data_IF_179034008226
#
_entry.id   IF_179034008226
#
_cell.length_a   1.000
_cell.length_b   1.000
_cell.length_c   1.000
_cell.angle_alpha   90.00
_cell.angle_beta   90.00
_cell.angle_gamma   90.00
#
_symmetry.space_group_name_H-M   'P 1'
#
loop_
_entity.id
_entity.type
_entity.pdbx_description
1 polymer ?
#
# COMPACT_ATOMS: atom_id res chain seq x y z
N UNK A 1 14.98 -4.42 -21.05
CA UNK A 1 14.12 -5.75 -21.41
C UNK A 1 14.93 -7.05 -20.30
N UNK A 2 16.37 -7.29 -20.49
CA UNK A 2 16.64 -8.10 -19.26
C UNK A 2 16.63 -8.09 -18.23
N UNK A 3 16.74 -7.16 -17.43
CA UNK A 3 16.21 -6.56 -16.28
C UNK A 3 15.05 -6.74 -15.91
N UNK A 4 14.04 -6.29 -16.38
CA UNK A 4 12.89 -6.08 -16.33
C UNK A 4 12.20 -7.66 -16.14
N UNK A 5 12.77 -7.92 -17.13
CA UNK A 5 12.25 -9.76 -17.36
C UNK A 5 12.74 -11.06 -16.18
N UNK A 6 13.84 -10.55 -15.63
CA UNK A 6 14.24 -11.21 -14.42
C UNK A 6 13.81 -10.58 -13.16
N UNK A 7 13.47 -9.30 -13.03
CA UNK A 7 12.54 -8.80 -11.87
C UNK A 7 11.58 -9.16 -11.64
N UNK A 8 10.56 -9.30 -13.23
CA UNK A 8 9.43 -10.29 -12.98
C UNK A 8 9.15 -11.34 -12.73
N UNK A 9 10.25 -12.35 -12.73
CA UNK A 9 10.15 -13.81 -12.39
C UNK A 9 10.45 -14.18 -11.56
N UNK A 10 10.86 -12.98 -10.73
CA UNK A 10 11.15 -13.20 -9.28
C UNK A 10 10.44 -13.14 -8.56
N UNK A 11 9.82 -11.81 -8.64
CA UNK A 11 8.09 -11.69 -8.29
C UNK A 11 7.62 -12.40 -8.28
N UNK A 12 7.35 -13.33 -9.34
CA UNK A 12 5.85 -13.92 -9.39
C UNK A 12 6.71 -15.76 -9.05
N UNK A 13 7.76 -16.36 -8.85
CA UNK A 13 8.04 -16.72 -7.93
C UNK A 13 7.79 -16.36 -6.21
N UNK A 14 8.44 -15.24 -5.81
CA UNK A 14 8.26 -14.69 -4.26
C UNK A 14 6.30 -15.11 -3.95
N UNK A 15 6.07 -14.75 -5.22
CA UNK A 15 4.51 -14.35 -4.82
C UNK A 15 3.96 -15.71 -4.37
N UNK A 16 4.59 -16.85 -4.56
CA UNK A 16 3.76 -18.16 -3.48
C UNK A 16 4.73 -18.66 -2.56
N UNK A 17 5.96 -17.96 -2.86
CA UNK A 17 7.31 -18.86 -1.84
C UNK A 17 7.45 -18.24 -0.85
N UNK A 18 7.11 -16.74 -0.70
CA UNK A 18 7.44 -16.32 0.38
C UNK A 18 6.18 -15.69 1.58
N UNK A 19 6.51 -15.65 2.46
CA UNK A 19 5.31 -15.44 3.72
C UNK A 19 4.80 -14.30 3.32
N UNK A 20 3.19 -14.41 3.40
CA UNK A 20 3.37 -12.84 3.52
C UNK A 20 3.28 -11.80 3.82
N UNK A 21 3.53 -11.91 5.31
CA UNK A 21 4.56 -11.01 6.47
C UNK A 21 5.30 -10.34 5.61
N UNK A 22 6.37 -11.18 5.21
CA UNK A 22 7.46 -10.77 4.80
C UNK A 22 7.93 -10.48 3.39
N UNK A 23 6.23 -10.10 2.50
CA UNK A 23 6.60 -10.04 0.98
C UNK A 23 6.82 -8.71 0.48
N UNK A 24 6.01 -7.81 1.10
CA UNK A 24 6.45 -6.48 1.06
C UNK A 24 7.77 -5.87 1.30
N UNK A 25 9.08 -6.48 1.91
CA UNK A 25 9.78 -6.13 2.46
C UNK A 25 10.69 -6.77 0.92
N UNK A 26 10.71 -8.32 1.05
CA UNK A 26 11.52 -9.23 0.17
C UNK A 26 11.38 -8.27 -1.16
N UNK A 27 10.41 -7.81 -1.51
CA UNK A 27 10.07 -7.36 -3.03
C UNK A 27 10.42 -6.05 -3.06
N UNK A 28 10.40 -4.69 -2.13
CA UNK A 28 11.26 -3.68 -2.18
C UNK A 28 12.68 -3.85 -1.59
N UNK A 29 13.68 -5.02 -1.17
CA UNK A 29 14.60 -5.42 -1.05
C UNK A 29 14.83 -5.99 -2.81
N UNK A 30 14.21 -7.08 -3.18
CA UNK A 30 14.29 -7.21 -4.50
C UNK A 30 14.57 -5.89 -5.85
N UNK A 31 13.45 -4.76 -5.55
CA UNK A 31 13.53 -4.13 -6.12
C UNK A 31 15.00 -2.38 -6.04
N UNK A 32 15.44 -2.96 -4.70
CA UNK A 32 16.37 -2.05 -4.62
C UNK A 32 18.11 -2.43 -5.07
N UNK A 33 17.94 -3.71 -5.44
CA UNK A 33 19.23 -4.45 -6.48
C UNK A 33 19.25 -4.13 -8.34
N UNK A 34 17.81 -3.58 -8.85
CA UNK A 34 18.11 -2.91 -9.77
C UNK A 34 17.45 -1.34 -10.23
N UNK A 35 17.36 -0.84 -8.71
CA UNK A 35 16.78 0.64 -8.79
C UNK A 35 17.26 1.08 -7.08
N UNK A 36 18.01 1.64 -7.14
CA UNK A 36 18.68 1.69 -5.44
C UNK A 36 18.08 2.85 -5.05
N UNK A 37 17.39 2.41 -3.57
CA UNK A 37 16.72 3.66 -3.07
C UNK A 37 17.20 3.64 -1.48
N UNK A 38 16.79 4.61 -0.16
CA UNK A 38 17.21 4.14 0.58
C UNK A 38 16.39 3.99 1.94
N UNK A 39 15.14 4.29 1.40
CA UNK A 39 13.59 4.17 2.22
C UNK A 39 12.46 3.98 1.00
N UNK A 40 11.58 3.84 1.52
CA UNK A 40 10.80 3.97 1.15
C UNK A 40 8.80 3.40 1.55
N UNK A 41 7.89 3.96 0.92
CA UNK A 41 6.57 4.12 1.54
C UNK A 41 5.44 3.60 0.78
N UNK A 42 5.66 2.49 0.49
CA UNK A 42 3.85 1.73 0.22
C UNK A 42 2.57 2.46 0.62
N UNK A 43 1.64 2.46 0.66
CA UNK A 43 0.14 3.03 0.90
C UNK A 43 -0.63 2.84 -0.19
N UNK A 44 -1.94 2.46 0.65
CA UNK A 44 -3.52 2.27 -0.21
C UNK A 44 -4.42 3.39 0.78
N UNK A 45 -4.82 3.80 -0.18
CA UNK A 45 -6.40 4.54 0.28
C UNK A 45 -7.52 4.70 -0.57
N UNK A 46 -8.75 4.89 0.10
CA UNK A 46 -9.81 4.70 -0.59
C UNK A 46 -10.10 5.79 -0.60
N UNK A 47 -10.64 6.25 -1.88
CA UNK A 47 -11.11 7.88 -2.66
C UNK A 47 -12.35 7.95 -1.92
N UNK A 48 -12.13 9.58 -1.37
CA UNK A 48 -13.65 10.01 -0.98
C UNK A 48 -13.97 11.70 -1.04
N UNK A 49 -15.22 12.24 -1.31
CA UNK A 49 -15.28 13.17 -1.40
C UNK A 49 -14.53 14.16 -0.74
N UNK A 50 -13.97 13.83 0.22
CA UNK A 50 -13.09 14.84 1.35
C UNK A 50 -11.83 14.98 0.85
N UNK A 51 -10.79 13.71 0.10
CA UNK A 51 -9.97 13.46 -0.73
C UNK A 51 -9.40 11.89 0.08
N UNK A 52 -8.60 11.09 -0.17
CA UNK A 52 -8.09 10.12 0.16
C UNK A 52 -7.86 9.69 1.57
N UNK A 53 -8.40 8.65 2.02
CA UNK A 53 -8.13 8.16 3.08
C UNK A 53 -7.53 6.69 3.40
N UNK A 54 -6.53 6.99 3.53
CA UNK A 54 -5.51 5.51 3.58
C UNK A 54 -5.36 4.62 5.06
N UNK A 55 -5.76 3.47 4.71
CA UNK A 55 -6.04 2.21 5.53
C UNK A 55 -4.90 1.25 5.34
N UNK A 56 -4.09 1.42 4.39
CA UNK A 56 -2.55 0.68 4.52
C UNK A 56 -1.86 0.97 4.55
N UNK A 57 -0.50 1.45 5.26
CA UNK A 57 1.05 1.53 4.86
C UNK A 57 1.76 0.99 4.99
N UNK A 58 2.75 0.30 4.28
CA UNK A 58 4.10 0.07 5.07
C UNK A 58 5.25 0.38 4.21
N UNK A 59 6.16 0.74 5.46
CA UNK A 59 7.49 1.32 5.55
C UNK A 59 8.59 0.44 5.52
N UNK A 60 9.17 0.99 4.32
CA UNK A 60 10.63 -0.07 4.44
C UNK A 60 11.63 0.71 4.80
N UNK A 61 13.02 0.41 5.36
CA UNK A 61 13.94 1.49 5.93
C UNK A 61 13.53 2.60 6.46
N UNK A 62 12.38 2.55 6.90
CA UNK A 62 11.88 3.77 7.52
C UNK A 62 10.84 3.89 9.16
N UNK A 63 11.74 4.56 9.98
CA UNK A 63 10.88 4.20 11.29
C UNK A 63 9.09 4.58 11.38
N UNK A 64 8.60 3.66 11.86
CA UNK A 64 7.29 4.52 12.05
C UNK A 64 6.30 5.34 12.25
N UNK A 65 7.56 6.10 13.38
CA UNK A 65 7.27 7.74 13.38
C UNK A 65 7.00 8.49 12.26
N UNK A 66 7.73 7.93 11.02
CA UNK A 66 7.38 8.97 10.05
C UNK A 66 6.09 9.12 9.29
N UNK A 67 5.04 7.87 9.80
CA UNK A 67 3.49 7.67 9.39
C UNK A 67 2.87 8.66 10.60
N UNK A 68 3.08 8.79 11.47
CA UNK A 68 2.85 9.91 12.41
C UNK A 68 2.75 11.06 12.29
N UNK A 69 4.27 11.49 11.55
CA UNK A 69 5.15 12.89 11.32
C UNK A 69 4.15 13.28 9.80
N UNK A 70 4.18 12.19 9.58
CA UNK A 70 3.46 12.30 8.04
C UNK A 70 1.59 12.80 7.82
N UNK A 71 1.12 12.35 8.37
CA UNK A 71 -0.71 12.06 8.85
C UNK A 71 -0.55 13.71 8.57
N UNK A 72 -0.43 14.42 9.51
CA UNK A 72 -0.69 15.94 9.31
C UNK A 72 -0.41 16.91 8.34
N UNK A 73 0.75 16.39 7.88
CA UNK A 73 1.35 17.45 6.96
C UNK A 73 1.16 16.96 4.99
N UNK A 74 0.69 15.40 5.13
CA UNK A 74 0.44 14.76 3.94
C UNK A 74 -0.06 15.95 2.82
N UNK A 75 -1.19 16.81 2.96
CA UNK A 75 -1.58 17.72 2.20
C UNK A 75 -0.89 18.86 1.93
N UNK A 76 0.42 19.24 1.89
CA UNK A 76 1.77 19.25 1.44
C UNK A 76 2.34 18.61 0.54
N UNK A 77 2.06 17.03 0.62
CA UNK A 77 3.19 16.68 -0.35
C UNK A 77 2.64 16.56 -1.81
N UNK A 78 3.95 17.72 -2.61
CA UNK A 78 3.48 17.72 -3.77
C UNK A 78 3.84 16.70 -4.60
N UNK A 79 5.01 15.29 -4.16
CA UNK A 79 5.07 14.29 -5.18
C UNK A 79 3.86 13.34 -4.71
N UNK A 80 3.19 13.48 -3.95
CA UNK A 80 2.24 12.83 -3.82
C UNK A 80 0.74 13.36 -4.80
N UNK A 81 0.88 14.62 -4.48
CA UNK A 81 -0.18 15.35 -5.11
C UNK A 81 0.01 14.78 -7.20
N UNK A 82 1.49 15.39 -6.79
CA UNK A 82 1.49 15.13 -8.72
C UNK A 82 1.34 13.62 -9.38
N UNK A 83 1.79 12.43 -8.27
CA UNK A 83 1.47 11.54 -8.77
C UNK A 83 0.02 11.01 -8.52
N UNK A 84 -0.78 11.62 -8.37
CA UNK A 84 -2.50 11.42 -8.14
C UNK A 84 -3.40 12.27 -9.39
N UNK A 85 -2.67 13.30 -9.57
CA UNK A 85 -2.86 14.37 -11.12
C UNK A 85 -2.47 13.01 -12.41
N UNK A 86 -1.72 12.27 -12.69
CA UNK A 86 -1.34 11.26 -13.57
C UNK A 86 -1.26 10.28 -13.37
N UNK A 87 -2.41 8.92 -12.55
CA UNK A 87 -2.38 8.48 -12.26
C UNK A 87 -1.79 7.09 -13.23
N UNK A 88 -0.81 6.11 -12.91
CA UNK A 88 -0.15 5.04 -13.62
C UNK A 88 1.03 5.72 -14.12
N UNK A 89 1.63 7.49 -14.19
CA UNK A 89 3.26 7.72 -14.43
C UNK A 89 3.82 7.85 -13.12
N UNK A 90 4.89 7.26 -13.15
CA UNK A 90 6.07 8.02 -12.28
C UNK A 90 6.60 9.58 -12.29
N UNK A 91 6.36 10.13 -10.99
CA UNK A 91 7.22 11.42 -11.24
C UNK A 91 7.91 11.36 -9.93
N UNK A 92 9.45 11.85 -10.39
CA UNK A 92 10.49 12.11 -9.48
C UNK A 92 10.96 13.31 -9.22
N UNK A 93 11.42 13.87 -8.38
CA UNK A 93 12.62 15.05 -8.24
C UNK A 93 13.12 15.39 -6.87
N UNK A 94 13.62 16.51 -6.93
CA UNK A 94 13.63 16.82 -5.10
C UNK A 94 12.72 17.09 -4.32
N UNK A 95 12.70 16.93 -3.33
CA UNK A 95 11.59 16.90 -2.38
C UNK A 95 12.34 17.74 -1.18
N UNK A 96 13.46 18.14 -1.44
CA UNK A 96 14.33 18.79 -0.76
C UNK A 96 13.87 20.58 -1.32
N UNK A 97 13.07 20.62 -2.18
CA UNK A 97 12.11 22.04 -2.63
C UNK A 97 10.96 22.18 -2.54
N UNK A 98 10.31 21.13 -1.12
CA UNK A 98 9.56 21.36 -0.59
C UNK A 98 9.03 22.79 -0.14
N UNK A 99 7.66 23.00 0.12
CA UNK A 99 7.92 24.38 1.35
C UNK A 99 7.95 23.60 2.29
N UNK A 100 8.48 25.55 2.94
CA UNK A 100 9.16 24.98 4.29
C UNK A 100 8.66 24.45 5.35
N UNK A 101 7.26 24.38 5.23
CA UNK A 101 6.34 23.82 6.33
C UNK A 101 6.89 22.32 6.08
N UNK A 102 7.14 21.74 4.96
CA UNK A 102 6.88 20.02 5.28
C UNK A 102 8.42 20.12 5.11
N UNK A 103 9.75 20.79 4.59
CA UNK A 103 11.44 20.95 5.12
C UNK A 103 11.47 20.00 6.34
N UNK A 104 11.29 19.99 7.81
CA UNK A 104 11.65 19.83 8.73
C UNK A 104 11.44 18.03 8.40
N UNK A 105 10.58 17.97 7.70
CA UNK A 105 9.63 16.09 7.79
C UNK A 105 11.05 15.61 6.53
N UNK A 106 11.10 16.86 5.51
CA UNK A 106 11.97 15.89 4.81
C UNK A 106 13.69 15.47 5.54
N UNK A 107 13.94 16.41 6.04
CA UNK A 107 15.16 16.29 6.72
C UNK A 107 15.50 15.42 7.84
N UNK A 108 14.35 15.13 8.47
CA UNK A 108 14.13 14.15 9.77
C UNK A 108 14.32 12.71 9.06
N UNK A 109 13.90 12.54 8.20
CA UNK A 109 13.73 11.40 7.49
C UNK A 109 14.61 11.08 6.40
N UNK A 110 15.03 11.90 6.11
CA UNK A 110 16.05 11.58 5.11
C UNK A 110 16.01 11.28 3.47
N UNK A 111 14.42 12.31 2.64
CA UNK A 111 13.54 12.32 1.91
C UNK A 111 13.95 13.04 0.75
N UNK A 112 15.33 13.71 0.45
CA UNK A 112 16.36 14.49 -0.12
C UNK A 112 15.63 14.30 -1.95
N UNK A 113 15.23 13.16 -2.31
CA UNK A 113 14.77 12.61 -3.34
C UNK A 113 14.03 12.20 -3.26
N UNK A 114 12.53 12.35 -4.55
CA UNK A 114 11.45 11.53 -4.35
C UNK A 114 11.38 11.08 -5.74
N UNK A 115 11.06 9.66 -5.20
CA UNK A 115 10.20 9.18 -7.04
C UNK A 115 8.73 7.92 -6.41
N UNK A 116 7.71 8.58 -6.56
CA UNK A 116 6.60 8.09 -6.47
C UNK A 116 5.45 8.03 -7.82
N UNK A 117 4.67 6.81 -7.49
CA UNK A 117 3.95 6.40 -8.37
C UNK A 117 2.14 5.93 -8.24
N UNK A 118 1.25 6.05 -8.49
CA UNK A 118 0.14 5.44 -7.98
C UNK A 118 -0.81 5.49 -8.84
N UNK A 119 -1.40 4.19 -8.87
CA UNK A 119 -2.27 3.50 -9.58
C UNK A 119 -3.74 3.93 -9.31
N UNK A 120 -4.62 3.74 -9.98
CA UNK A 120 -6.21 4.03 -9.41
C UNK A 120 -6.80 2.67 -9.67
N UNK A 121 -7.57 1.58 -8.92
CA UNK A 121 -8.72 0.79 -9.05
C UNK A 121 -9.71 1.71 -9.26
N UNK A 122 -10.31 2.42 -10.43
CA UNK A 122 -11.70 2.60 -10.84
C UNK A 122 -12.87 1.63 -10.33
N UNK A 123 -12.92 0.46 -10.28
CA UNK A 123 -13.58 -0.19 -9.87
C UNK A 123 -13.75 -0.31 -8.64
N UNK A 124 -13.00 -0.36 -7.78
CA UNK A 124 -12.59 -0.40 -5.80
C UNK A 124 -12.60 1.08 -5.74
N UNK A 125 -12.65 2.30 -6.07
CA UNK A 125 -12.21 3.39 -5.91
C UNK A 125 -11.22 3.67 -4.78
N UNK A 126 -9.65 2.57 -5.27
CA UNK A 126 -8.94 2.92 -4.20
C UNK A 126 -7.48 3.27 -4.94
N UNK A 127 -6.49 3.96 -4.73
CA UNK A 127 -5.86 4.12 -5.07
C UNK A 127 -4.73 3.63 -4.37
N UNK A 128 -3.45 2.76 -5.09
CA UNK A 128 -1.84 1.94 -4.22
C UNK A 128 -0.99 2.73 -4.71
N UNK A 129 -0.16 3.29 -3.69
CA UNK A 129 0.98 4.00 -4.01
C UNK A 129 2.44 3.64 -3.57
N UNK A 130 3.74 3.71 -4.55
CA UNK A 130 4.92 3.46 -4.05
C UNK A 130 5.57 4.51 -4.02
N UNK A 131 6.16 5.34 -3.04
CA UNK A 131 7.35 6.02 -3.20
C UNK A 131 8.78 5.88 -2.48
N UNK A 132 9.82 6.11 -3.31
CA UNK A 132 10.87 5.52 -3.15
C UNK A 132 11.60 7.00 -2.78
N UNK A 133 12.50 6.79 -2.01
CA UNK A 133 13.27 8.29 -1.07
C UNK A 133 14.94 7.31 -1.49
N UNK A 134 15.60 8.86 -1.70
CA UNK A 134 16.96 8.80 -1.54
C UNK A 134 17.59 10.31 -0.41
N UNK A 135 18.43 9.92 0.41
CA UNK A 135 18.44 11.08 1.39
C UNK A 135 19.94 11.80 0.58
N UNK A 136 20.46 11.07 -0.25
CA UNK A 136 21.34 12.10 -0.74
C UNK A 136 20.76 12.90 -2.45
N UNK A 137 20.45 14.46 -1.95
CA UNK A 137 20.13 15.39 -2.60
C UNK A 137 20.83 15.14 -3.98
N UNK A 138 22.03 14.79 -3.94
CA UNK A 138 22.98 14.63 -5.12
C UNK A 138 23.09 13.49 -6.13
N UNK A 139 22.12 12.76 -5.78
CA UNK A 139 21.91 11.58 -6.33
C UNK A 139 20.23 11.26 -6.92
N UNK A 140 19.99 12.24 -7.71
CA UNK A 140 18.48 12.62 -8.46
C UNK A 140 17.94 10.92 -8.97
N UNK A 141 17.27 10.31 -8.87
CA UNK A 141 16.14 9.70 -10.04
C UNK A 141 16.59 9.63 -11.32
N UNK A 142 17.07 9.17 -12.09
CA UNK A 142 17.35 9.15 -13.55
C UNK A 142 15.81 8.96 -14.49
N UNK A 143 15.31 9.41 -15.63
CA UNK A 143 14.17 8.90 -16.34
C UNK A 143 14.04 7.56 -16.78
N UNK A 144 15.14 6.83 -16.95
CA UNK A 144 15.75 5.18 -16.87
C UNK A 144 14.68 4.45 -15.53
N UNK A 145 15.47 4.97 -14.57
CA UNK A 145 14.77 4.47 -13.91
C UNK A 145 13.03 4.64 -13.51
N UNK A 146 12.68 5.98 -13.49
CA UNK A 146 11.52 6.24 -13.69
C UNK A 146 10.50 5.10 -14.26
N UNK A 147 11.23 5.08 -15.58
CA UNK A 147 10.27 4.09 -16.38
C UNK A 147 10.37 2.91 -16.47
N UNK A 148 11.20 2.54 -15.17
CA UNK A 148 11.23 0.70 -15.14
C UNK A 148 10.22 0.96 -13.87
N UNK A 149 10.71 1.79 -13.04
CA UNK A 149 9.50 1.83 -11.93
C UNK A 149 7.98 1.11 -12.51
N UNK A 150 7.63 2.58 -13.33
CA UNK A 150 6.40 2.84 -13.71
C UNK A 150 5.67 1.50 -14.84
N UNK A 151 6.83 0.76 -15.71
CA UNK A 151 6.52 -0.67 -15.90
C UNK A 151 6.04 -1.37 -14.43
N UNK A 152 7.26 -1.46 -13.58
CA UNK A 152 7.32 -2.91 -13.03
C UNK A 152 5.99 -2.39 -11.45
N UNK A 153 5.48 -1.28 -11.69
CA UNK A 153 4.81 -1.30 -10.12
C UNK A 153 3.02 -1.96 -10.21
N UNK A 154 2.37 -1.94 -11.50
CA UNK A 154 1.41 -3.12 -11.54
C UNK A 154 1.78 -4.31 -11.30
N UNK A 155 2.87 -4.71 -11.87
CA UNK A 155 3.34 -6.01 -11.26
C UNK A 155 3.30 -6.40 -9.85
N UNK A 156 4.37 -5.27 -9.00
CA UNK A 156 4.02 -5.69 -7.93
C UNK A 156 2.76 -5.50 -6.99
N UNK A 157 2.10 -4.67 -7.63
CA UNK A 157 0.28 -4.60 -6.62
C UNK A 157 -0.65 -6.32 -6.70
N UNK A 158 0.12 -6.26 -8.17
CA UNK A 158 -0.28 -8.35 -8.67
C UNK A 158 0.15 -9.38 -7.79
N UNK A 159 1.60 -8.73 -7.84
CA UNK A 159 1.53 -9.89 -6.52
C UNK A 159 1.78 -9.89 -5.24
N UNK A 160 1.77 -8.90 -4.93
CA UNK A 160 1.50 -8.90 -3.65
C UNK A 160 0.17 -8.99 -3.10
N UNK A 161 -1.40 -8.98 -4.30
CA UNK A 161 -2.28 -9.60 -4.09
C UNK A 161 -2.74 -11.07 -4.10
N UNK A 162 -1.67 -11.74 -5.22
CA UNK A 162 -1.84 -12.98 -5.42
C UNK A 162 -1.17 -13.85 -4.59
N UNK A 163 -0.08 -13.37 -3.61
CA UNK A 163 0.73 -13.68 -2.39
C UNK A 163 0.13 -13.90 -1.34
N UNK A 164 -0.69 -12.66 -0.87
CA UNK A 164 -1.96 -13.00 -0.27
C UNK A 164 -2.72 -13.52 -0.24
N UNK A 165 -3.85 -14.13 -1.46
CA UNK A 165 -4.52 -14.50 -1.62
C UNK A 165 -4.10 -16.29 -1.67
N UNK A 166 -3.28 -16.56 -2.06
CA UNK A 166 -2.70 -17.76 -2.32
C UNK A 166 -2.35 -18.52 -0.62
N UNK A 167 -1.99 -17.49 0.13
CA UNK A 167 -1.87 -17.93 1.58
C UNK A 167 -3.19 -18.09 2.19
N UNK A 168 -4.11 -17.11 1.99
CA UNK A 168 -5.42 -17.02 2.35
C UNK A 168 -6.04 -18.34 2.29
N UNK A 169 -6.00 -18.86 0.52
CA UNK A 169 -6.89 -20.31 0.16
C UNK A 169 -5.78 -21.65 0.86
N UNK A 170 -4.43 -21.08 0.97
CA UNK A 170 -3.59 -22.14 1.95
C UNK A 170 -3.96 -22.57 3.25
N UNK A 171 -4.00 -21.94 4.29
CA UNK A 171 -4.55 -21.29 5.24
C UNK A 171 -6.28 -22.49 5.38
N UNK A 172 -7.18 -21.54 4.72
CA UNK A 172 -8.29 -22.06 4.80
C UNK A 172 -8.80 -23.59 4.39
N UNK A 173 -7.62 -24.08 4.12
CA UNK A 173 -7.64 -25.46 3.75
C UNK A 173 -7.17 -26.72 5.35
N UNK A 174 -7.09 -26.60 6.44
CA UNK A 174 -6.99 -26.77 7.52
C UNK A 174 -8.02 -26.63 8.35
N UNK A 175 -8.57 -27.69 8.95
CA UNK A 175 -9.58 -27.87 10.24
C UNK A 175 -9.42 -26.90 11.49
N UNK A 176 -8.63 -25.89 11.88
CA UNK A 176 -8.31 -25.00 13.03
C UNK A 176 -9.29 -24.13 12.81
N UNK A 177 -9.96 -23.28 14.04
CA UNK A 177 -10.93 -22.50 13.70
C UNK A 177 -10.61 -21.26 14.61
N UNK A 178 -9.31 -21.14 14.25
CA UNK A 178 -8.47 -20.28 15.36
C UNK A 178 -7.70 -19.72 14.14
N UNK A 179 -7.69 -18.19 13.65
CA UNK A 179 -7.00 -17.33 13.66
C UNK A 179 -7.79 -16.20 12.75
N UNK A 180 -8.24 -15.51 13.36
CA UNK A 180 -8.19 -13.56 12.26
C UNK A 180 -7.98 -12.71 13.85
N UNK A 181 -7.06 -12.00 13.74
CA UNK A 181 -7.14 -10.90 15.02
C UNK A 181 -6.95 -9.82 13.68
N UNK A 182 -7.51 -9.06 14.03
CA UNK A 182 -8.05 -7.70 13.24
C UNK A 182 -7.72 -6.85 14.76
N UNK A 183 -6.33 -6.21 14.96
CA UNK A 183 -6.43 -5.43 16.44
C UNK A 183 -7.45 -3.97 16.23
N UNK A 184 -8.25 -4.50 17.76
CA UNK A 184 -9.34 -3.22 17.65
C UNK A 184 -8.25 -1.79 17.78
N UNK A 185 -8.95 -1.13 17.15
CA UNK A 185 -8.37 0.24 17.28
C UNK A 185 -9.27 0.80 18.20
N UNK A 186 -9.24 0.70 19.69
CA UNK A 186 -9.54 1.59 20.31
C UNK A 186 -9.19 3.47 20.47
N UNK A 187 -10.45 3.89 20.00
CA UNK A 187 -10.38 4.97 19.22
C UNK A 187 -9.78 6.35 19.94
N UNK A 188 -9.57 7.35 19.34
CA UNK A 188 -10.02 8.72 19.41
C UNK A 188 -9.76 9.57 17.96
N UNK A 189 -10.45 10.47 17.61
CA UNK A 189 -10.58 11.61 16.53
C UNK A 189 -11.46 11.69 16.04
N UNK A 190 -12.15 12.95 15.23
CA UNK A 190 -13.65 13.22 14.74
C UNK A 190 -12.92 12.95 13.20
N UNK A 191 -13.11 11.36 12.70
CA UNK A 191 -13.44 11.77 11.24
C UNK A 191 -13.60 9.78 11.00
N UNK A 192 -14.18 9.55 11.56
CA UNK A 192 -14.72 8.08 11.70
C UNK A 192 -16.17 7.79 11.18
N UNK A 193 -16.99 8.38 10.37
CA UNK A 193 -18.01 7.99 10.03
C UNK A 193 -18.51 7.06 9.06
N UNK A 194 -17.44 6.47 8.27
CA UNK A 194 -17.41 5.73 7.65
C UNK A 194 -17.27 4.50 8.24
N UNK A 195 -16.55 3.95 8.94
CA UNK A 195 -16.03 2.78 9.31
C UNK A 195 -17.11 2.82 10.59
N UNK A 196 -17.57 3.32 10.95
CA UNK A 196 -18.75 3.85 12.43
C UNK A 196 -19.83 2.93 11.28
N UNK A 197 -20.77 3.80 10.35
CA UNK A 197 -21.68 3.11 9.41
C UNK A 197 -22.05 1.60 9.10
N UNK A 198 -20.59 1.44 8.54
CA UNK A 198 -20.59 -0.17 8.16
C UNK A 198 -20.41 -1.12 9.65
N UNK A 199 -19.71 -0.59 10.67
CA UNK A 199 -19.97 -1.91 11.93
C UNK A 199 -21.57 -0.98 12.69
N UNK A 200 -21.95 -0.10 12.45
CA UNK A 200 -23.53 -0.40 12.70
C UNK A 200 -23.95 -1.50 12.08
N UNK A 201 -24.42 -1.03 10.58
CA UNK A 201 -24.86 -1.60 9.83
C UNK A 201 -24.63 -3.61 10.19
N UNK A 202 -23.85 -3.44 10.44
CA UNK A 202 -23.09 -5.18 10.19
C UNK A 202 -23.97 -5.67 11.95
N UNK A 203 -23.65 -4.99 12.93
CA UNK A 203 -24.06 -4.95 13.95
C UNK A 203 -25.98 -5.18 13.97
N UNK A 204 -26.37 -4.26 13.38
CA UNK A 204 -27.92 -4.23 13.04
C UNK A 204 -28.32 -5.90 12.29
N UNK A 205 -27.83 -6.38 11.28
CA UNK A 205 -27.99 -7.39 10.57
C UNK A 205 -27.60 -8.49 11.14
N UNK A 206 -26.45 -8.41 12.17
CA UNK A 206 -25.86 -9.83 12.77
C UNK A 206 -25.59 -9.23 14.57
N UNK A 207 -26.78 -9.31 15.26
CA UNK A 207 -26.67 -8.30 16.47
C UNK A 207 -25.34 -8.91 17.52
N UNK A 208 -25.15 -10.69 17.03
CA UNK A 208 -24.18 -11.32 18.09
C UNK A 208 -22.85 -11.12 17.62
N UNK A 209 -22.18 -9.90 16.68
CA UNK A 209 -21.20 -9.66 16.22
C UNK A 209 -20.86 -8.38 17.07
N UNK A 210 -18.83 -9.09 17.16
CA UNK A 210 -18.28 -8.68 18.21
C UNK A 210 -16.93 -7.43 17.40
N UNK A 211 -17.14 -7.65 16.05
CA UNK A 211 -16.04 -6.57 14.86
C UNK A 211 -15.06 -7.33 14.65
N UNK A 212 -14.72 -8.30 15.58
CA UNK A 212 -13.36 -8.85 15.21
C UNK A 212 -13.36 -10.39 13.71
N UNK A 213 -14.33 -10.43 13.36
CA UNK A 213 -14.45 -11.25 11.94
C UNK A 213 -15.63 -11.14 11.21
N UNK A 214 -15.69 -11.36 9.94
CA UNK A 214 -16.84 -11.20 9.00
C UNK A 214 -17.52 -11.55 9.26
N UNK A 215 -18.98 -11.54 9.51
CA UNK A 215 -20.39 -12.31 9.59
C UNK A 215 -20.27 -13.39 8.77
N UNK A 216 -21.03 -15.04 9.44
CA UNK A 216 -21.08 -16.00 8.99
C UNK A 216 -22.07 -15.71 7.46
N UNK A 217 -22.83 -14.83 7.36
CA UNK A 217 -23.47 -14.83 6.11
C UNK A 217 -22.85 -14.09 4.88
N UNK A 218 -21.84 -13.00 5.13
CA UNK A 218 -20.81 -11.95 4.62
C UNK A 218 -19.61 -13.35 4.01
N UNK A 219 -19.41 -13.99 5.41
CA UNK A 219 -18.33 -14.89 5.04
C UNK A 219 -19.00 -16.08 3.32
N UNK A 220 -20.42 -16.45 3.59
CA UNK A 220 -21.23 -17.08 3.05
C UNK A 220 -21.33 -16.78 1.72
N UNK A 221 -21.81 -15.46 1.27
CA UNK A 221 -21.68 -14.39 0.53
C UNK A 221 -20.00 -14.78 -0.46
N UNK A 222 -19.14 -14.42 0.17
CA UNK A 222 -17.98 -14.74 -0.33
C UNK A 222 -17.20 -15.55 -1.32
N UNK A 223 -17.71 -17.09 -0.16
CA UNK A 223 -17.81 -18.44 -0.63
C UNK A 223 -18.70 -18.57 -1.89
N UNK A 224 -19.76 -18.19 -2.14
CA UNK A 224 -20.67 -18.47 -2.78
C UNK A 224 -20.39 -17.70 -4.83
N UNK A 225 -19.49 -16.58 -4.25
CA UNK A 225 -19.52 -15.51 -5.10
C UNK A 225 -18.28 -15.94 -6.15
N UNK A 226 -16.97 -17.11 -5.64
CA UNK A 226 -16.43 -17.92 -5.66
C UNK A 226 -17.41 -18.73 -7.02
N UNK A 227 -18.34 -19.83 -6.42
CA UNK A 227 -19.30 -20.14 -7.33
C UNK A 227 -19.96 -19.67 -8.72
N UNK A 228 -18.86 -18.96 -9.72
CA UNK A 228 -19.70 -18.50 -10.50
C UNK A 228 -19.53 -19.92 -11.30
N UNK A 229 -20.80 -20.14 -11.57
CA UNK A 229 -21.12 -21.34 -12.76
C UNK A 229 -22.30 -20.40 -13.61
N UNK A 230 -22.11 -20.33 -15.09
CA UNK A 230 -22.86 -19.63 -15.91
C UNK A 230 -24.61 -19.57 -15.58
#
# INVERSE_FOLDING_TARGET
MKIQSRFLLDLHRGSSEVDPERFLDWALERLANDLPFDSAMWASAAIAPRGPIGYFAHLHRAPDEMLVDYVPIKHLDALICASLADAGKTVCGPIDGARADFQPFVSTYGLAQGMSTLLLDAGLNVVTSISLYRADGTRPFTEAEARFKETVFPHLIEADTRNKIAHLVNEASFDDPCLWQVPEVEGRGPQGDAEASFNEQVRRESPLWRGRYLPNPLRDLLARGRSGDP
#
